data_IF_616386636962
#
_entry.id   IF_616386636962
#
_cell.length_a   1.000
_cell.length_b   1.000
_cell.length_c   1.000
_cell.angle_alpha   90.00
_cell.angle_beta   90.00
_cell.angle_gamma   90.00
#
_symmetry.space_group_name_H-M   'P 1'
#
loop_
_entity.id
_entity.type
_entity.pdbx_description
1 polymer ?
#
# COMPACT_ATOMS: atom_id res chain seq x y z
N UNK A 1 11.74 -22.28 -10.63
CA UNK A 1 11.85 -22.82 -9.44
C UNK A 1 11.74 -21.86 -8.62
N UNK A 2 11.03 -21.80 -7.87
CA UNK A 2 10.95 -20.87 -6.43
C UNK A 2 11.85 -21.43 -5.43
N UNK A 3 12.58 -20.15 -5.16
CA UNK A 3 13.73 -20.66 -4.33
C UNK A 3 13.22 -20.06 -3.14
N UNK A 4 14.46 -20.51 -1.42
CA UNK A 4 14.30 -19.84 -0.82
C UNK A 4 13.78 -18.33 -0.21
N UNK A 5 14.76 -17.22 -0.63
CA UNK A 5 14.43 -16.30 -1.04
C UNK A 5 13.28 -15.44 -1.48
N UNK A 6 12.62 -16.30 -2.31
CA UNK A 6 11.52 -15.67 -3.39
C UNK A 6 10.68 -16.19 -1.90
N UNK A 7 10.41 -17.58 -0.81
CA UNK A 7 9.50 -17.91 0.19
C UNK A 7 9.50 -16.63 0.74
N UNK A 8 10.94 -15.92 1.33
CA UNK A 8 10.64 -14.88 2.19
C UNK A 8 10.46 -13.59 1.89
N UNK A 9 10.71 -13.57 0.87
CA UNK A 9 9.81 -12.21 -0.03
C UNK A 9 8.01 -12.65 0.02
N UNK A 10 7.47 -13.69 -0.12
CA UNK A 10 6.29 -13.87 -0.14
C UNK A 10 5.66 -13.74 1.60
N UNK A 11 6.13 -14.08 2.39
CA UNK A 11 6.24 -14.08 3.75
C UNK A 11 6.08 -12.77 4.59
N UNK A 12 6.93 -11.46 3.77
CA UNK A 12 7.11 -10.34 4.27
C UNK A 12 5.90 -9.70 3.74
N UNK A 13 5.94 -9.80 2.03
CA UNK A 13 4.64 -9.25 1.88
C UNK A 13 3.23 -9.40 2.54
N UNK A 14 3.31 -10.56 2.58
CA UNK A 14 2.02 -11.14 2.96
C UNK A 14 1.40 -10.35 4.42
N UNK A 15 2.70 -10.95 5.66
CA UNK A 15 2.60 -10.08 6.73
C UNK A 15 2.39 -8.59 6.84
N UNK A 16 2.86 -8.35 6.08
CA UNK A 16 2.64 -6.53 5.93
C UNK A 16 1.43 -5.99 4.95
N UNK A 17 0.77 -6.81 4.67
CA UNK A 17 -0.75 -6.13 3.72
C UNK A 17 -1.61 -5.62 4.65
N UNK A 18 -1.88 -5.94 6.18
CA UNK A 18 -3.02 -5.43 6.70
C UNK A 18 -2.15 -3.86 7.46
N UNK A 19 -1.16 -3.48 6.88
CA UNK A 19 0.10 -2.05 7.26
C UNK A 19 0.18 -1.28 6.12
N UNK A 20 -0.98 -1.39 5.45
CA UNK A 20 -0.47 -0.50 3.85
C UNK A 20 0.61 -1.03 3.13
N UNK A 21 1.21 -1.97 3.09
CA UNK A 21 2.74 -2.92 2.62
C UNK A 21 3.71 -2.67 2.77
N UNK A 22 4.61 -3.00 2.45
CA UNK A 22 6.02 -2.98 2.91
C UNK A 22 6.41 -1.36 2.37
N UNK A 23 7.31 -0.77 3.54
CA UNK A 23 8.58 0.32 2.83
C UNK A 23 9.76 0.33 2.73
N UNK A 24 10.24 1.14 2.36
CA UNK A 24 12.23 0.94 2.14
C UNK A 24 12.52 0.73 3.14
N UNK A 25 12.09 1.63 4.64
CA UNK A 25 12.96 1.28 5.79
C UNK A 25 13.16 0.30 6.34
N UNK A 26 12.70 -0.88 5.56
CA UNK A 26 12.37 -2.36 5.84
C UNK A 26 12.21 -3.29 5.11
N UNK A 27 12.61 -2.88 3.50
CA UNK A 27 13.13 -3.93 2.62
C UNK A 27 14.17 -3.59 2.50
N UNK A 28 14.90 -2.49 2.53
CA UNK A 28 16.22 -2.45 1.86
C UNK A 28 17.17 -2.93 2.29
N UNK A 29 17.30 -3.00 4.04
CA UNK A 29 17.94 -3.73 4.80
C UNK A 29 17.70 -5.42 4.78
N UNK A 30 16.67 -5.66 4.57
CA UNK A 30 15.67 -7.20 4.51
C UNK A 30 16.68 -8.00 3.32
N UNK A 31 16.40 -7.14 2.31
CA UNK A 31 16.41 -7.87 0.84
C UNK A 31 17.15 -6.72 -0.19
N UNK A 32 17.72 -5.88 0.44
CA UNK A 32 18.44 -4.65 -0.68
C UNK A 32 17.72 -4.37 -1.94
N UNK A 33 16.64 -4.53 -1.43
CA UNK A 33 16.22 -3.74 -2.56
C UNK A 33 14.57 -2.70 -1.76
N UNK A 34 14.48 -1.94 -2.44
CA UNK A 34 13.27 -1.05 -2.38
C UNK A 34 11.63 -1.97 -2.55
N UNK A 35 10.51 -1.16 -1.84
CA UNK A 35 9.34 -1.61 -1.70
C UNK A 35 8.81 -2.00 -2.95
N UNK A 36 8.97 -0.85 -4.20
CA UNK A 36 8.67 -0.82 -5.44
C UNK A 36 9.07 -2.18 -5.93
N UNK A 37 10.32 -2.50 -6.14
CA UNK A 37 11.75 -3.70 -6.51
C UNK A 37 10.96 -4.75 -6.13
N UNK A 38 10.71 -4.74 -4.46
CA UNK A 38 10.49 -6.03 -3.91
C UNK A 38 8.82 -6.60 -4.08
N UNK A 39 8.02 -5.17 -4.49
CA UNK A 39 6.49 -5.72 -4.91
C UNK A 39 6.41 -6.25 -6.40
N UNK A 40 7.34 -5.81 -7.39
CA UNK A 40 7.57 -6.43 -8.78
C UNK A 40 7.79 -7.99 -8.60
N UNK A 41 8.79 -8.27 -7.63
CA UNK A 41 9.57 -9.59 -7.55
C UNK A 41 8.60 -10.23 -7.08
N UNK A 42 7.41 -10.15 -5.85
CA UNK A 42 6.63 -10.75 -5.42
C UNK A 42 5.60 -11.14 -6.24
N UNK A 43 5.06 -10.33 -7.32
CA UNK A 43 4.21 -10.43 -8.22
C UNK A 43 4.65 -11.59 -9.41
N UNK A 44 6.01 -11.32 -9.90
CA UNK A 44 6.40 -12.39 -10.85
C UNK A 44 6.51 -13.41 -9.91
N UNK A 45 6.75 -13.81 -8.61
CA UNK A 45 6.58 -14.91 -8.26
C UNK A 45 5.29 -15.88 -7.67
N UNK A 46 4.57 -14.94 -7.14
CA UNK A 46 3.08 -15.18 -7.38
C UNK A 46 2.74 -15.42 -8.87
N UNK A 47 3.07 -15.03 -9.63
CA UNK A 47 2.38 -15.46 -10.74
C UNK A 47 2.93 -16.89 -11.88
N UNK A 48 4.24 -17.20 -11.16
CA UNK A 48 5.26 -17.88 -11.53
C UNK A 48 4.36 -19.61 -11.14
N UNK A 49 4.52 -19.50 -9.24
CA UNK A 49 3.27 -20.00 -8.69
C UNK A 49 2.27 -20.52 -9.22
N UNK A 50 1.27 -19.62 -9.70
CA UNK A 50 -0.20 -20.12 -10.57
C UNK A 50 0.21 -20.59 -11.50
N UNK A 51 1.35 -20.44 -12.16
CA UNK A 51 1.24 -21.19 -13.54
C UNK A 51 1.85 -22.58 -13.30
N UNK A 52 2.62 -22.86 -12.61
CA UNK A 52 3.17 -24.02 -12.29
C UNK A 52 2.73 -25.41 -11.70
N UNK A 53 1.08 -24.97 -11.26
CA UNK A 53 0.59 -26.28 -10.38
C UNK A 53 1.03 -26.19 -8.93
N UNK A 54 0.41 -26.13 -7.82
CA UNK A 54 0.07 -26.53 -6.73
C UNK A 54 0.91 -28.07 -6.42
N UNK A 55 0.82 -28.88 -7.21
CA UNK A 55 0.87 -30.57 -6.29
C UNK A 55 2.49 -30.65 -5.84
N UNK A 56 3.30 -29.69 -6.37
CA UNK A 56 5.12 -29.82 -5.19
C UNK A 56 4.99 -28.62 -4.04
N UNK A 57 3.86 -27.99 -4.60
CA UNK A 57 3.75 -27.70 -2.69
C UNK A 57 3.68 -27.76 -1.37
N UNK A 58 4.41 -27.95 -0.37
CA UNK A 58 4.20 -28.20 1.03
C UNK A 58 2.58 -27.61 1.19
N UNK A 59 2.31 -28.37 1.95
CA UNK A 59 1.00 -27.70 3.17
C UNK A 59 0.75 -25.94 3.27
N UNK A 60 1.90 -25.96 3.92
CA UNK A 60 2.56 -24.59 4.76
C UNK A 60 2.33 -23.36 3.29
N UNK A 61 3.25 -23.83 2.41
CA UNK A 61 3.75 -22.99 1.18
C UNK A 61 2.41 -22.79 0.10
N UNK A 62 1.87 -23.68 0.28
CA UNK A 62 0.62 -23.65 -0.25
C UNK A 62 -0.84 -22.73 0.23
N UNK A 63 -0.80 -22.83 1.37
CA UNK A 63 -1.29 -21.78 2.05
C UNK A 63 -0.89 -20.45 2.23
N UNK A 64 0.11 -20.42 1.82
CA UNK A 64 0.85 -18.58 2.08
C UNK A 64 0.65 -18.52 0.73
N UNK A 65 0.62 -19.07 -0.64
CA UNK A 65 0.36 -19.12 -1.82
C UNK A 65 -1.45 -18.24 -2.03
N UNK A 66 -2.17 -18.86 -1.51
CA UNK A 66 -3.43 -18.86 -1.50
C UNK A 66 -3.47 -17.44 -1.09
N UNK A 67 -2.73 -17.10 0.63
CA UNK A 67 -2.80 -15.69 0.90
C UNK A 67 -1.75 -14.38 0.20
N UNK A 68 -1.09 -14.87 -0.80
CA UNK A 68 -0.45 -13.95 -1.46
C UNK A 68 -1.14 -13.88 -2.52
N UNK A 69 -1.73 -14.61 -2.96
CA UNK A 69 -2.55 -14.43 -4.37
C UNK A 69 -3.74 -13.42 -4.01
N UNK A 70 -4.44 -13.82 -2.73
CA UNK A 70 -5.11 -12.57 -2.11
C UNK A 70 -4.85 -10.95 -2.25
N UNK A 71 -3.67 -10.97 -1.35
CA UNK A 71 -2.50 -9.87 -1.41
C UNK A 71 -2.83 -9.30 -3.28
N UNK A 72 -2.24 -9.75 -3.48
CA UNK A 72 -1.86 -9.55 -5.12
C UNK A 72 -3.47 -9.17 -5.86
N UNK A 73 -4.23 -9.64 -5.49
CA UNK A 73 -5.59 -9.13 -6.24
C UNK A 73 -6.10 -7.93 -5.87
N UNK A 74 -6.14 -7.68 -4.46
CA UNK A 74 -6.13 -6.42 -3.95
C UNK A 74 -5.33 -5.28 -3.99
N UNK A 75 -4.07 -5.23 -4.54
CA UNK A 75 -2.89 -4.77 -5.16
C UNK A 75 -3.57 -3.94 -6.22
N UNK A 76 -3.51 -4.97 -7.39
CA UNK A 76 -3.50 -4.91 -8.45
C UNK A 76 -5.30 -3.64 -8.85
N UNK A 77 -6.34 -4.36 -7.74
CA UNK A 77 -7.64 -3.37 -7.48
C UNK A 77 -7.28 -1.47 -7.11
N UNK A 78 -6.28 -1.89 -5.62
CA UNK A 78 -6.46 -0.32 -5.82
C UNK A 78 -4.68 0.31 -6.43
N UNK A 79 -4.11 -0.37 -7.61
CA UNK A 79 -3.66 0.26 -8.38
C UNK A 79 -4.17 0.29 -9.73
N UNK A 80 -5.89 0.02 -10.00
CA UNK A 80 -6.44 0.41 -11.19
C UNK A 80 -6.88 1.71 -10.93
N UNK A 81 -7.32 2.79 -11.96
CA UNK A 81 -7.38 3.78 -11.80
C UNK A 81 -8.75 3.24 -12.05
N UNK A 82 -9.85 3.83 -11.44
CA UNK A 82 -11.06 3.67 -11.16
C UNK A 82 -11.63 4.70 -12.57
N UNK A 83 -11.79 4.53 -13.81
CA UNK A 83 -12.64 5.36 -14.64
C UNK A 83 -13.36 6.09 -14.20
N UNK A 84 -13.88 7.06 -14.66
CA UNK A 84 -13.52 8.44 -13.98
C UNK A 84 -15.01 8.35 -12.84
N UNK A 85 -14.49 7.74 -11.91
CA UNK A 85 -15.60 8.41 -10.98
C UNK A 85 -16.29 9.72 -11.06
N UNK A 86 -17.78 9.95 -11.33
CA UNK A 86 -18.11 11.19 -11.16
C UNK A 86 -17.96 12.17 -9.85
N UNK A 87 -16.77 12.66 -10.52
CA UNK A 87 -16.32 13.48 -9.68
C UNK A 87 -17.58 14.43 -9.04
N UNK A 88 -18.06 13.95 -8.21
CA UNK A 88 -18.54 14.93 -7.26
C UNK A 88 -17.78 16.24 -6.81
N UNK A 89 -17.73 16.85 -7.52
CA UNK A 89 -17.00 18.06 -7.36
C UNK A 89 -17.55 18.87 -6.26
N UNK A 90 -18.39 18.91 -5.16
CA UNK A 90 -19.04 18.98 -3.96
C UNK A 90 -17.83 18.93 -2.84
N UNK A 91 -17.30 17.98 -2.84
CA UNK A 91 -16.51 17.69 -1.33
C UNK A 91 -15.14 18.28 -1.60
N UNK A 92 -14.30 18.11 -2.42
CA UNK A 92 -13.14 18.99 -2.17
C UNK A 92 -13.29 20.52 -1.76
N UNK A 93 -14.39 21.23 -2.50
CA UNK A 93 -14.15 22.21 -1.74
C UNK A 93 -15.00 23.13 -0.22
N UNK A 94 -15.77 22.37 0.17
CA UNK A 94 -16.55 22.13 0.99
C UNK A 94 -15.68 21.80 2.34
N UNK A 95 -14.25 20.79 1.90
CA UNK A 95 -13.47 20.42 3.55
C UNK A 95 -12.41 21.65 3.27
N UNK A 96 -12.06 22.74 2.57
CA UNK A 96 -11.20 23.34 2.90
C UNK A 96 -11.90 24.88 2.72
N UNK A 97 -13.01 25.23 3.26
CA UNK A 97 -13.75 26.46 3.82
C UNK A 97 -13.06 26.45 5.06
N UNK A 98 -12.87 25.81 6.02
CA UNK A 98 -12.08 25.94 7.55
C UNK A 98 -10.93 26.06 6.73
N UNK A 99 -10.37 27.20 6.36
CA UNK A 99 -9.08 27.73 5.55
C UNK A 99 -8.15 28.07 7.03
N UNK A 100 -7.80 26.64 7.67
CA UNK A 100 -6.82 27.11 8.54
C UNK A 100 -5.33 26.73 8.01
N UNK A 101 -4.33 26.94 8.92
CA UNK A 101 -2.52 26.83 8.74
C UNK A 101 -2.44 25.75 9.11
N UNK A 102 -1.40 25.07 8.68
CA UNK A 102 -0.92 24.03 9.93
C UNK A 102 0.66 25.12 9.88
N UNK A 103 1.01 24.96 11.68
CA UNK A 103 1.97 25.49 11.59
C UNK A 103 3.18 24.89 13.00
N UNK A 104 4.79 24.66 13.01
CA UNK A 104 5.41 23.89 13.68
C UNK A 104 5.75 24.72 15.31
N UNK A 105 5.84 24.26 15.83
CA UNK A 105 6.16 24.78 17.78
C UNK A 105 6.58 23.91 18.38
N UNK A 106 7.77 23.97 18.86
CA UNK A 106 8.77 22.72 19.34
C UNK A 106 8.72 21.92 18.98
N UNK A 107 8.83 21.61 17.38
CA UNK A 107 8.54 20.36 16.72
C UNK A 107 7.54 19.17 16.78
N UNK A 108 6.47 20.13 17.01
CA UNK A 108 5.18 19.60 17.30
C UNK A 108 3.96 20.25 15.76
N UNK A 109 3.16 19.17 15.09
CA UNK A 109 2.71 19.97 14.37
C UNK A 109 1.01 20.47 14.90
N UNK A 110 0.56 22.02 14.86
CA UNK A 110 -0.20 22.48 15.37
C UNK A 110 -0.94 22.93 14.17
N UNK A 111 -2.29 22.72 14.22
CA UNK A 111 -3.31 23.44 13.23
C UNK A 111 -4.16 24.18 13.81
N UNK A 112 -4.00 25.69 13.35
CA UNK A 112 -4.97 26.84 13.79
C UNK A 112 -5.94 27.55 12.18
N UNK A 113 -6.94 27.18 12.81
CA UNK A 113 -8.38 27.90 11.93
C UNK A 113 -8.40 29.61 11.98
N UNK A 114 -8.72 29.95 10.85
CA UNK A 114 -8.06 31.31 10.60
C UNK A 114 -9.68 32.02 10.30
N UNK A 115 -9.86 32.95 11.17
CA UNK A 115 -11.57 33.17 11.89
C UNK A 115 -11.49 34.23 10.40
N UNK A 116 -12.90 34.27 9.49
CA UNK A 116 -12.86 35.02 8.54
C UNK A 116 -13.09 35.94 9.24
N UNK A 117 -12.92 37.44 8.11
CA UNK A 117 -13.29 38.48 8.94
C UNK A 117 -14.75 39.01 8.63
N UNK A 118 -15.38 39.29 10.02
CA UNK A 118 -16.57 40.08 10.55
C UNK A 118 -17.01 40.77 10.04
N UNK A 119 -17.19 41.17 8.15
CA UNK A 119 -17.89 42.24 7.54
C UNK A 119 -18.90 42.59 8.36
N UNK A 120 -18.77 44.09 9.02
CA UNK A 120 -19.28 45.09 9.30
C UNK A 120 -20.00 45.62 8.15
N UNK A 121 -21.10 45.70 7.56
CA UNK A 121 -22.39 46.88 7.21
C UNK A 121 -23.63 46.83 7.64
#
# INVERSE_FOLDING_TARGET
MVDQFDWEIIEFVVAWAHYGGPSDEHTVPLFGMDAPRLLERFHEVVLRLGRGGHATLTFKQYKLFQRAAAVQARLVREHQPSGPAKSDKRSAAELSATAGRWFQHQGVWHWQESEAPQSAH
#
